data_IF_390125955571
#
_entry.id   IF_390125955571
#
_cell.length_a   1.000
_cell.length_b   1.000
_cell.length_c   1.000
_cell.angle_alpha   90.00
_cell.angle_beta   90.00
_cell.angle_gamma   90.00
#
_symmetry.space_group_name_H-M   'P 1'
#
loop_
_entity.id
_entity.type
_entity.pdbx_description
1 polymer ?
#
# COMPACT_ATOMS: atom_id res chain seq x y z
N UNK A 1 8.59 22.74 -18.78
CA UNK A 1 9.14 21.83 -18.13
C UNK A 1 10.23 22.87 -16.75
N UNK A 2 9.41 23.05 -15.69
CA UNK A 2 10.03 23.23 -14.63
C UNK A 2 11.12 22.39 -13.84
N UNK A 3 12.84 21.81 -13.94
CA UNK A 3 13.33 21.22 -14.14
C UNK A 3 13.72 21.64 -12.17
N UNK A 4 13.54 22.74 -11.55
CA UNK A 4 13.80 22.93 -10.54
C UNK A 4 12.30 21.66 -9.28
N UNK A 5 11.60 21.47 -10.02
CA UNK A 5 10.44 20.67 -9.27
C UNK A 5 11.11 19.17 -9.45
N UNK A 6 11.95 18.62 -10.45
CA UNK A 6 12.56 17.27 -10.28
C UNK A 6 12.77 16.70 -9.10
N UNK A 7 13.57 17.43 -8.20
CA UNK A 7 13.70 17.05 -6.72
C UNK A 7 12.32 16.33 -6.00
N UNK A 8 11.61 17.32 -6.09
CA UNK A 8 10.67 17.26 -5.08
C UNK A 8 9.61 16.01 -5.91
N UNK A 9 9.58 15.84 -6.98
CA UNK A 9 9.03 14.84 -7.73
C UNK A 9 9.29 13.45 -7.58
N UNK A 10 10.80 13.30 -7.13
CA UNK A 10 11.66 11.84 -7.14
C UNK A 10 12.18 11.48 -5.59
N UNK A 11 12.48 12.95 -4.57
CA UNK A 11 12.85 12.43 -3.58
C UNK A 11 11.86 11.74 -2.23
N UNK A 12 10.65 12.24 -2.70
CA UNK A 12 9.77 11.15 -1.41
C UNK A 12 9.65 9.95 -2.03
N UNK A 13 9.80 9.71 -3.09
CA UNK A 13 9.38 8.18 -3.53
C UNK A 13 10.84 7.98 -3.67
N UNK A 14 11.83 7.89 -3.72
CA UNK A 14 13.38 7.09 -3.02
C UNK A 14 13.54 6.68 -1.40
N UNK A 15 13.16 7.73 -1.23
CA UNK A 15 12.88 7.91 0.57
C UNK A 15 12.02 6.85 0.94
N UNK A 16 10.44 6.54 0.36
CA UNK A 16 9.77 5.59 0.88
C UNK A 16 10.15 4.25 0.50
N UNK A 17 10.44 4.40 -1.20
CA UNK A 17 11.47 3.05 -1.11
C UNK A 17 12.57 2.38 -0.56
N UNK A 18 13.45 3.37 0.07
CA UNK A 18 14.23 3.21 1.26
C UNK A 18 13.58 3.03 2.64
N UNK A 19 12.39 3.48 2.89
CA UNK A 19 12.14 3.11 4.22
C UNK A 19 11.62 1.40 4.26
N UNK A 20 10.74 1.28 2.95
CA UNK A 20 10.15 0.27 2.62
C UNK A 20 11.12 -1.24 2.81
N UNK A 21 12.14 -0.39 1.98
CA UNK A 21 13.00 -1.77 1.99
C UNK A 21 13.96 -2.05 3.19
N UNK A 22 14.20 -1.00 4.39
CA UNK A 22 14.67 -1.14 5.51
C UNK A 22 14.16 -1.88 6.69
N UNK A 23 12.64 -1.75 6.08
CA UNK A 23 11.78 -2.61 7.22
C UNK A 23 11.33 -3.89 7.23
N UNK A 24 12.48 -4.03 5.83
CA UNK A 24 12.29 -5.48 5.47
C UNK A 24 13.87 -6.33 5.99
N UNK A 25 13.85 -6.13 6.82
CA UNK A 25 14.90 -6.36 8.02
C UNK A 25 14.50 -7.97 8.93
N UNK A 26 15.74 -8.70 8.80
CA UNK A 26 17.05 -8.87 8.65
C UNK A 26 17.53 -9.47 7.12
N UNK A 27 16.27 -9.71 6.57
CA UNK A 27 16.37 -10.53 4.92
C UNK A 27 15.91 -9.27 3.94
N UNK A 28 16.27 -8.65 3.83
CA UNK A 28 16.08 -7.66 2.38
C UNK A 28 16.45 -7.92 1.19
N UNK A 29 14.91 -7.62 0.27
CA UNK A 29 15.05 -7.95 -0.69
C UNK A 29 16.60 -7.22 -1.80
N UNK A 30 16.58 -8.08 -3.08
CA UNK A 30 17.98 -7.55 -3.60
C UNK A 30 17.66 -5.76 -4.38
N UNK A 31 18.64 -5.14 -4.10
CA UNK A 31 18.52 -3.83 -4.90
C UNK A 31 17.98 -4.09 -6.36
N UNK A 32 18.53 -5.20 -7.02
CA UNK A 32 18.22 -5.27 -8.30
C UNK A 32 16.61 -5.35 -8.71
N UNK A 33 16.05 -6.37 -7.83
CA UNK A 33 14.97 -6.54 -7.68
C UNK A 33 13.93 -5.24 -7.33
N UNK A 34 14.11 -4.55 -6.55
CA UNK A 34 13.45 -3.31 -5.81
C UNK A 34 13.25 -2.38 -7.28
N UNK A 35 14.20 -2.31 -7.70
CA UNK A 35 14.69 -1.18 -9.18
C UNK A 35 13.97 -1.67 -10.60
N UNK A 36 14.11 -3.13 -10.21
CA UNK A 36 12.84 -4.01 -11.52
C UNK A 36 11.23 -3.87 -11.27
N UNK A 37 11.12 -3.92 -10.02
CA UNK A 37 9.75 -3.75 -9.70
C UNK A 37 9.08 -1.95 -9.56
N UNK A 38 10.07 -1.44 -9.57
CA UNK A 38 10.02 -0.02 -9.68
C UNK A 38 9.69 0.68 -11.15
N UNK A 39 10.66 0.00 -12.19
CA UNK A 39 10.22 0.22 -14.00
C UNK A 39 9.08 -0.36 -13.90
N UNK A 40 8.79 -1.55 -13.65
CA UNK A 40 7.74 -2.20 -13.93
C UNK A 40 6.35 -1.40 -13.71
N UNK A 41 6.38 -0.88 -12.68
CA UNK A 41 5.62 0.31 -11.59
C UNK A 41 5.40 1.36 -13.06
N UNK A 42 6.50 2.35 -13.34
CA UNK A 42 6.31 3.25 -14.28
C UNK A 42 5.87 2.67 -15.36
N UNK A 43 6.07 1.53 -15.98
CA UNK A 43 5.39 0.88 -17.36
C UNK A 43 3.47 1.19 -17.04
N UNK A 44 3.54 0.85 -15.93
CA UNK A 44 1.89 0.36 -15.49
C UNK A 44 1.28 1.87 -15.69
N UNK A 45 2.04 2.78 -15.28
CA UNK A 45 1.99 4.37 -15.09
C UNK A 45 1.81 4.60 -16.60
N UNK A 46 2.62 4.43 -17.26
CA UNK A 46 2.21 4.60 -18.72
C UNK A 46 0.81 3.67 -19.41
N UNK A 47 0.62 2.55 -19.27
CA UNK A 47 -0.27 1.85 -19.64
C UNK A 47 -1.79 2.42 -18.99
N UNK A 48 -1.65 3.02 -17.89
CA UNK A 48 -3.12 3.92 -16.88
C UNK A 48 -3.15 4.95 -18.00
N UNK A 49 -2.22 5.50 -18.46
CA UNK A 49 -2.16 7.12 -18.85
C UNK A 49 -3.10 6.66 -20.27
N UNK A 50 -2.58 5.82 -21.37
CA UNK A 50 -3.25 5.12 -22.24
C UNK A 50 -4.25 5.11 -22.18
N UNK A 51 -4.62 4.16 -21.33
CA UNK A 51 -6.33 3.66 -21.21
C UNK A 51 -7.12 5.14 -20.50
N UNK A 52 -6.66 5.74 -19.41
CA UNK A 52 -7.05 7.17 -19.25
C UNK A 52 -7.53 7.70 -20.77
N UNK A 53 -6.29 7.91 -21.28
CA UNK A 53 -6.68 8.61 -22.34
C UNK A 53 -7.87 8.41 -23.39
N UNK A 54 -8.17 7.08 -23.48
CA UNK A 54 -9.79 6.80 -24.22
C UNK A 54 -10.43 7.11 -23.32
N UNK A 55 -10.48 6.66 -22.30
CA UNK A 55 -11.87 7.15 -21.81
C UNK A 55 -12.16 8.93 -21.20
N UNK A 56 -11.57 9.51 -21.70
CA UNK A 56 -11.54 10.98 -21.45
C UNK A 56 -12.86 11.77 -22.34
N UNK A 57 -13.20 10.89 -23.33
CA UNK A 57 -14.69 11.37 -24.04
C UNK A 57 -15.33 10.83 -22.75
N UNK A 58 -15.70 10.10 -22.68
CA UNK A 58 -16.30 10.04 -21.26
C UNK A 58 -16.49 10.52 -20.09
N UNK A 59 -15.26 10.92 -19.86
CA UNK A 59 -14.65 11.90 -18.79
C UNK A 59 -15.60 12.93 -18.61
N UNK A 60 -15.68 13.61 -19.88
CA UNK A 60 -16.26 15.28 -20.37
C UNK A 60 -17.55 14.90 -20.31
N UNK A 61 -18.09 13.84 -20.43
CA UNK A 61 -19.86 13.49 -19.85
C UNK A 61 -20.08 13.63 -18.85
N UNK A 62 -19.03 13.53 -17.92
CA UNK A 62 -19.35 12.79 -16.33
C UNK A 62 -19.20 14.04 -15.66
N UNK A 63 -18.45 14.98 -16.78
CA UNK A 63 -18.55 16.31 -15.61
C UNK A 63 -19.69 16.94 -15.66
N UNK A 64 -20.47 16.68 -16.48
CA UNK A 64 -21.81 17.41 -16.39
C UNK A 64 -22.19 17.58 -15.35
N UNK A 65 -22.52 18.52 -14.78
CA UNK A 65 -23.45 18.71 -13.29
C UNK A 65 -24.56 17.93 -13.12
N UNK A 66 -25.20 17.74 -13.64
CA UNK A 66 -26.91 17.41 -13.73
C UNK A 66 -26.74 15.53 -13.30
N UNK A 67 -25.00 14.94 -13.33
CA UNK A 67 -25.53 13.69 -13.24
C UNK A 67 -24.99 13.74 -11.44
N UNK A 68 -25.81 12.75 -10.68
CA UNK A 68 -25.78 12.28 -9.64
C UNK A 68 -24.26 11.74 -8.84
N UNK A 69 -23.81 12.30 -7.71
CA UNK A 69 -22.76 11.62 -6.64
C UNK A 69 -22.31 10.55 -7.36
N UNK A 70 -23.31 9.39 -6.90
CA UNK A 70 -23.03 8.26 -7.02
C UNK A 70 -22.41 7.99 -8.35
N UNK A 71 -22.98 8.34 -9.74
CA UNK A 71 -22.41 7.67 -10.82
C UNK A 71 -21.04 8.48 -11.30
N UNK A 72 -20.92 9.56 -10.16
CA UNK A 72 -19.73 10.50 -10.53
C UNK A 72 -18.36 9.09 -10.08
N UNK A 73 -18.94 8.64 -8.89
CA UNK A 73 -18.31 8.41 -7.87
C UNK A 73 -17.97 6.40 -8.04
N UNK A 74 -19.04 6.01 -9.41
CA UNK A 74 -18.92 5.01 -9.48
C UNK A 74 -17.90 5.00 -11.09
N UNK A 75 -17.55 6.40 -12.04
CA UNK A 75 -17.31 6.37 -12.65
C UNK A 75 -15.50 6.89 -12.30
N UNK A 76 -15.11 7.40 -11.23
CA UNK A 76 -14.07 7.60 -10.40
C UNK A 76 -13.03 6.22 -9.77
N UNK A 77 -14.35 5.40 -9.47
CA UNK A 77 -13.98 4.02 -9.62
C UNK A 77 -13.75 3.17 -10.31
N UNK A 78 -14.19 2.93 -11.30
CA UNK A 78 -14.07 2.42 -12.79
C UNK A 78 -12.89 2.55 -13.30
N UNK A 79 -12.97 4.11 -13.70
CA UNK A 79 -12.35 4.97 -15.08
C UNK A 79 -10.72 5.15 -14.11
N UNK A 80 -10.78 5.54 -12.63
CA UNK A 80 -9.45 5.87 -12.46
C UNK A 80 -8.80 4.86 -11.57
N UNK A 81 -9.73 4.72 -10.26
CA UNK A 81 -9.25 3.36 -9.17
C UNK A 81 -8.84 2.35 -9.64
N UNK A 82 -9.83 1.57 -10.12
CA UNK A 82 -9.97 0.31 -10.54
C UNK A 82 -8.95 -0.23 -11.49
N UNK A 83 -8.98 1.11 -12.72
CA UNK A 83 -7.74 0.72 -13.69
C UNK A 83 -6.40 1.15 -13.19
N UNK A 84 -5.93 1.68 -12.58
CA UNK A 84 -4.75 2.08 -12.47
C UNK A 84 -4.10 0.75 -11.27
N UNK A 85 -5.14 0.66 -10.45
CA UNK A 85 -4.77 -0.74 -9.33
C UNK A 85 -4.46 -2.12 -10.19
N UNK A 86 -5.63 -2.24 -11.16
CA UNK A 86 -5.03 -3.64 -12.13
C UNK A 86 -4.04 -3.17 -12.86
N UNK A 87 -3.36 -1.85 -13.30
CA UNK A 87 -2.58 -1.84 -14.05
C UNK A 87 -1.35 -2.62 -13.17
N UNK A 88 -1.04 -2.00 -12.00
CA UNK A 88 -0.34 -2.33 -10.77
C UNK A 88 -0.52 -3.36 -10.65
N UNK A 89 -1.48 -4.23 -10.29
CA UNK A 89 -1.36 -5.79 -9.73
C UNK A 89 -0.62 -6.62 -11.48
N UNK A 90 -1.32 -5.91 -12.55
CA UNK A 90 -1.04 -6.84 -13.72
C UNK A 90 0.49 -6.70 -14.02
N UNK A 91 1.17 -5.53 -13.87
CA UNK A 91 2.77 -5.46 -13.75
C UNK A 91 3.24 -6.29 -12.53
N UNK A 92 2.83 -6.19 -11.38
CA UNK A 92 3.29 -6.95 -10.17
C UNK A 92 3.32 -8.65 -10.50
N UNK A 93 1.89 -9.09 -10.87
CA UNK A 93 1.75 -10.67 -11.43
C UNK A 93 2.45 -11.12 -12.26
N UNK A 94 3.25 -10.44 -13.61
CA UNK A 94 4.20 -10.38 -14.64
C UNK A 94 5.28 -10.53 -14.38
N UNK A 95 5.83 -9.69 -13.61
CA UNK A 95 7.60 -9.81 -12.92
C UNK A 95 7.56 -10.24 -11.62
N UNK A 96 6.77 -10.83 -11.26
CA UNK A 96 6.49 -12.27 -9.79
C UNK A 96 6.73 -13.48 -10.87
N UNK A 97 6.49 -13.54 -11.85
CA UNK A 97 6.89 -15.02 -12.20
C UNK A 97 8.02 -15.33 -12.64
N UNK A 98 8.23 -16.81 -11.50
CA UNK A 98 9.35 -17.01 -11.79
C UNK A 98 10.67 -16.41 -10.69
N UNK A 99 10.36 -15.27 -9.65
CA UNK A 99 11.39 -14.63 -9.38
C UNK A 99 11.46 -15.25 -7.97
N UNK A 100 12.68 -15.45 -7.80
CA UNK A 100 13.45 -16.64 -6.69
C UNK A 100 13.61 -15.67 -5.64
N UNK A 101 13.62 -14.78 -5.43
CA UNK A 101 13.66 -14.14 -3.85
C UNK A 101 12.25 -13.65 -3.45
N UNK A 102 11.28 -14.21 -4.33
CA UNK A 102 10.16 -13.79 -3.46
C UNK A 102 9.77 -15.07 -2.89
N UNK A 103 10.45 -15.13 -1.65
CA UNK A 103 10.29 -16.54 -1.04
C UNK A 103 9.29 -16.30 0.33
N UNK A 104 9.67 -15.10 0.87
CA UNK A 104 8.64 -14.75 2.00
C UNK A 104 7.45 -13.90 1.80
N UNK A 105 6.41 -13.80 2.75
CA UNK A 105 4.74 -13.22 2.64
C UNK A 105 5.49 -11.78 2.79
N UNK A 106 6.10 -11.29 3.04
CA UNK A 106 6.60 -9.90 3.53
C UNK A 106 7.14 -9.01 1.89
N UNK A 107 8.08 -10.04 0.74
CA UNK A 107 8.47 -9.48 -0.26
C UNK A 107 7.35 -8.88 -0.94
N UNK A 108 5.93 -9.35 -1.23
CA UNK A 108 4.94 -8.66 -1.17
C UNK A 108 4.51 -7.48 -1.48
N UNK A 109 4.25 -7.08 0.19
CA UNK A 109 4.59 -5.52 0.50
C UNK A 109 5.54 -4.95 -0.18
N UNK A 110 6.50 -5.38 -0.05
CA UNK A 110 8.29 -4.06 -0.83
C UNK A 110 7.74 -4.31 -1.83
N UNK A 111 7.63 -5.42 -2.99
CA UNK A 111 7.35 -5.29 -4.48
C UNK A 111 6.29 -4.74 -4.43
N UNK A 112 4.90 -4.79 -4.03
CA UNK A 112 3.86 -3.83 -4.45
C UNK A 112 4.03 -2.39 -4.36
N UNK A 113 4.82 -1.95 -2.86
CA UNK A 113 5.10 -0.67 -2.77
C UNK A 113 5.78 -0.23 -4.06
N UNK A 114 6.69 -1.07 -4.13
CA UNK A 114 7.75 -0.60 -5.35
C UNK A 114 7.05 0.40 -6.52
N UNK A 115 6.20 -1.16 -7.09
CA UNK A 115 5.16 -0.57 -8.09
C UNK A 115 4.55 0.21 -8.15
N UNK A 116 3.98 0.52 -6.96
CA UNK A 116 3.29 1.78 -7.14
C UNK A 116 4.02 3.04 -6.66
N UNK A 117 5.32 3.05 -6.05
CA UNK A 117 5.99 4.20 -6.08
C UNK A 117 6.45 4.47 -7.38
N UNK A 118 6.56 3.32 -8.49
CA UNK A 118 7.11 3.72 -9.73
C UNK A 118 6.44 4.31 -10.81
N UNK A 119 5.18 3.49 -10.25
CA UNK A 119 3.62 4.04 -10.91
C UNK A 119 3.60 5.68 -10.83
N UNK A 120 3.90 5.96 -9.29
CA UNK A 120 3.63 7.32 -8.79
C UNK A 120 4.53 8.29 -9.59
N UNK A 121 5.90 7.81 -9.81
CA UNK A 121 7.04 8.33 -10.46
C UNK A 121 6.53 9.03 -11.50
N UNK A 122 6.27 8.17 -12.82
CA UNK A 122 5.47 8.68 -14.29
C UNK A 122 4.25 9.54 -13.73
N UNK A 123 3.06 9.41 -12.82
CA UNK A 123 2.49 10.44 -12.48
C UNK A 123 3.12 11.50 -12.32
N UNK A 124 3.58 11.73 -11.35
CA UNK A 124 3.94 12.84 -11.14
C UNK A 124 5.27 13.43 -12.16
N UNK A 125 6.30 12.79 -13.01
CA UNK A 125 6.85 13.10 -14.47
C UNK A 125 5.67 13.95 -14.96
N UNK A 126 4.18 12.97 -15.69
CA UNK A 126 3.22 13.46 -16.22
C UNK A 126 2.70 14.91 -15.70
N UNK A 127 2.47 15.34 -14.56
CA UNK A 127 1.90 16.66 -13.90
C UNK A 127 2.50 17.30 -13.95
N UNK A 128 3.91 17.51 -13.84
CA UNK A 128 4.75 18.26 -14.26
C UNK A 128 4.82 18.98 -15.60
N UNK A 129 4.76 18.00 -16.52
CA UNK A 129 5.22 18.19 -17.96
C UNK A 129 3.98 19.20 -18.12
N UNK A 130 2.81 18.70 -17.73
CA UNK A 130 1.83 19.82 -18.10
C UNK A 130 1.41 21.16 -17.17
N UNK A 131 2.78 21.35 -16.82
CA UNK A 131 2.74 22.39 -15.98
C UNK A 131 2.18 23.07 -15.13
N UNK A 132 1.65 21.89 -13.95
CA UNK A 132 0.69 22.06 -12.44
C UNK A 132 1.89 21.93 -11.49
N UNK A 133 1.14 23.52 -10.94
CA UNK A 133 2.23 23.44 -9.53
C UNK A 133 1.79 22.87 -8.20
N UNK A 134 1.57 21.25 -8.76
CA UNK A 134 1.11 20.71 -7.64
C UNK A 134 2.16 19.46 -7.06
N UNK A 135 3.11 20.07 -7.19
CA UNK A 135 4.19 19.20 -6.69
C UNK A 135 4.54 19.17 -5.22
N UNK A 136 4.46 20.23 -4.26
CA UNK A 136 4.10 19.65 -3.01
C UNK A 136 3.18 18.88 -2.50
N UNK A 137 1.82 19.32 -2.89
CA UNK A 137 0.62 18.63 -2.96
C UNK A 137 1.11 16.67 -2.83
N UNK A 138 1.10 16.63 -3.92
CA UNK A 138 2.00 15.58 -4.87
C UNK A 138 2.79 15.04 -3.92
N UNK A 139 4.09 15.50 -3.41
CA UNK A 139 4.99 14.70 -2.88
C UNK A 139 4.87 14.38 -1.14
N UNK A 140 3.65 15.01 -0.57
CA UNK A 140 3.04 14.99 0.60
C UNK A 140 1.50 14.05 0.54
N UNK A 141 1.15 14.06 -0.52
CA UNK A 141 -0.08 12.98 -0.13
C UNK A 141 0.15 12.14 -1.39
N UNK A 142 0.04 12.56 -2.61
CA UNK A 142 0.16 11.57 -3.61
C UNK A 142 0.67 10.55 -3.58
N UNK A 143 2.19 10.53 -3.26
CA UNK A 143 2.89 9.86 -3.43
C UNK A 143 2.85 9.23 -2.15
N UNK A 144 2.65 9.27 -0.79
CA UNK A 144 2.58 8.58 0.10
C UNK A 144 1.23 7.84 0.19
N UNK A 145 0.09 8.11 -0.82
CA UNK A 145 -1.30 7.41 -0.86
C UNK A 145 -1.04 6.56 -1.61
N UNK A 146 0.02 6.06 -2.89
CA UNK A 146 0.41 5.47 -3.71
C UNK A 146 1.28 4.59 -2.99
N UNK A 147 1.80 4.78 -1.85
CA UNK A 147 2.91 3.71 -1.30
C UNK A 147 2.02 3.05 -0.19
N UNK A 148 1.15 3.17 0.40
CA UNK A 148 -0.12 2.60 1.34
C UNK A 148 -0.88 1.71 0.83
N UNK A 149 -1.51 2.04 -0.40
CA UNK A 149 -2.08 1.84 -1.51
C UNK A 149 -1.63 0.42 -2.19
N UNK A 150 -0.42 0.71 -2.64
CA UNK A 150 0.48 -0.98 -2.41
C UNK A 150 0.58 -1.87 -1.21
N UNK A 151 1.18 -0.97 -0.37
CA UNK A 151 1.20 -2.15 0.90
C UNK A 151 -0.22 -2.33 1.08
N UNK A 152 -1.26 -2.06 0.94
CA UNK A 152 -2.68 -2.78 1.40
C UNK A 152 -2.71 -3.99 0.06
N UNK A 153 -2.57 -3.92 -1.04
CA UNK A 153 -2.19 -4.78 -2.14
C UNK A 153 -1.29 -5.90 -1.83
N UNK A 154 -0.27 -5.55 -1.11
CA UNK A 154 0.94 -6.55 -1.04
C UNK A 154 0.80 -7.21 0.04
N UNK A 155 -0.04 -6.35 0.89
CA UNK A 155 -0.36 -7.53 2.39
C UNK A 155 -1.54 -8.48 2.33
N UNK A 156 -2.33 -7.89 1.33
CA UNK A 156 -3.53 -9.20 0.69
C UNK A 156 -2.61 -10.36 0.03
N UNK A 157 -1.79 -10.04 -1.13
CA UNK A 157 -0.83 -11.26 -1.83
C UNK A 157 0.18 -11.82 -0.75
N UNK A 158 0.35 -11.36 -0.15
CA UNK A 158 1.27 -11.73 1.36
C UNK A 158 0.63 -13.17 2.00
N UNK A 159 -1.23 -12.79 2.64
CA UNK A 159 -1.62 -13.38 2.93
C UNK A 159 -2.24 -15.02 1.87
N UNK A 160 -2.42 -14.58 0.67
CA UNK A 160 -2.83 -15.37 -0.33
C UNK A 160 -1.48 -16.49 -0.19
N UNK A 161 -0.35 -16.11 -0.34
CA UNK A 161 0.66 -16.88 -0.05
C UNK A 161 0.62 -17.60 0.79
N UNK A 162 0.49 -17.29 2.03
CA UNK A 162 -0.19 -18.21 3.47
C UNK A 162 -1.08 -19.12 3.02
N UNK A 163 -2.16 -19.07 3.09
CA UNK A 163 -3.17 -19.66 2.54
C UNK A 163 -3.27 -20.80 1.81
N UNK A 164 -1.90 -20.66 1.12
CA UNK A 164 -1.49 -22.10 0.32
C UNK A 164 -1.05 -22.04 -0.79
N UNK A 165 0.16 -22.90 -1.20
CA UNK A 165 1.15 -22.64 -2.52
C UNK A 165 0.15 -24.02 -3.39
N UNK A 166 -1.24 -23.53 -3.38
CA UNK A 166 -1.75 -24.72 -4.57
C UNK A 166 -2.11 -24.31 -5.85
N UNK A 167 -2.38 -24.70 -6.85
CA UNK A 167 -2.84 -24.37 -8.31
C UNK A 167 -3.74 -23.46 -7.55
N UNK A 168 -3.90 -21.93 -8.58
CA UNK A 168 -4.49 -20.96 -8.70
C UNK A 168 -6.11 -21.73 -8.84
N UNK A 169 -6.93 -21.82 -8.00
CA UNK A 169 -8.51 -22.08 -7.97
C UNK A 169 -8.62 -20.78 -8.25
N UNK A 170 -9.99 -20.53 -8.82
CA UNK A 170 -11.36 -19.60 -8.97
C UNK A 170 -11.67 -18.99 -8.01
N UNK A 171 -11.61 -20.20 -6.92
CA UNK A 171 -12.61 -19.97 -5.71
C UNK A 171 -11.33 -20.56 -4.62
N UNK A 172 -11.78 -20.15 -3.32
CA UNK A 172 -11.16 -20.35 -2.07
C UNK A 172 -10.64 -19.11 -1.25
N UNK A 173 -9.75 -19.22 0.00
CA UNK A 173 -9.54 -18.06 0.66
C UNK A 173 -8.31 -17.09 -0.38
N UNK A 174 -7.29 -18.16 -1.19
CA UNK A 174 -6.22 -17.72 -1.49
C UNK A 174 -7.14 -16.68 -2.63
N UNK A 175 -8.12 -17.16 -3.41
CA UNK A 175 -8.82 -16.63 -4.56
C UNK A 175 -8.87 -15.34 -4.13
N UNK A 176 -10.01 -15.11 -3.01
CA UNK A 176 -10.53 -14.12 -2.06
C UNK A 176 -9.19 -12.88 -2.03
N UNK A 177 -8.43 -13.44 -1.23
CA UNK A 177 -7.14 -12.39 -0.95
C UNK A 177 -6.40 -11.66 -2.13
N UNK A 178 -6.49 -12.63 -3.43
CA UNK A 178 -6.08 -11.83 -4.81
C UNK A 178 -7.24 -10.87 -5.37
N UNK A 179 -8.41 -11.18 -5.17
CA UNK A 179 -9.48 -10.46 -5.80
C UNK A 179 -9.03 -8.90 -4.54
N UNK A 180 -9.33 -9.10 -2.89
CA UNK A 180 -9.14 -8.06 -1.94
C UNK A 180 -7.33 -6.98 -2.31
N UNK A 181 -6.48 -8.10 -2.96
CA UNK A 181 -5.46 -7.12 -3.05
C UNK A 181 -5.68 -5.85 -4.65
N UNK A 182 -6.84 -6.37 -5.29
CA UNK A 182 -7.30 -5.06 -6.12
C UNK A 182 -8.64 -4.38 -5.87
N UNK A 183 -9.71 -4.91 -5.45
CA UNK A 183 -10.58 -4.03 -5.38
C UNK A 183 -10.59 -3.26 -3.93
N UNK A 184 -9.89 -3.98 -2.90
CA UNK A 184 -9.86 -2.49 -1.63
C UNK A 184 -8.65 -1.56 -1.36
N UNK A 185 -7.54 -1.78 -2.69
CA UNK A 185 -6.51 -0.46 -2.68
C UNK A 185 -7.24 0.67 -3.67
N UNK A 186 -8.11 0.00 -4.76
CA UNK A 186 -8.96 0.68 -5.74
C UNK A 186 -10.06 1.31 -5.52
N UNK A 187 -10.61 0.72 -4.19
CA UNK A 187 -12.14 1.10 -3.12
C UNK A 187 -11.37 2.57 -2.35
N UNK A 188 -10.49 2.06 -1.81
CA UNK A 188 -9.36 3.63 -1.33
C UNK A 188 -8.75 4.77 -1.78
N UNK A 189 -8.56 4.37 -2.87
CA UNK A 189 -7.69 5.46 -4.46
C UNK A 189 -9.04 6.28 -4.91
N UNK A 190 -9.96 5.30 -5.05
CA UNK A 190 -11.45 6.18 -5.38
C UNK A 190 -12.05 7.20 -4.60
N UNK A 191 -11.99 6.80 -3.10
CA UNK A 191 -12.32 7.74 -2.24
C UNK A 191 -11.35 8.63 -2.07
N UNK A 192 -10.47 8.46 -2.17
CA UNK A 192 -9.05 9.82 -1.85
C UNK A 192 -9.14 10.72 -2.98
N UNK A 193 -9.30 10.25 -4.13
CA UNK A 193 -9.64 11.00 -5.58
C UNK A 193 -10.95 11.64 -5.50
N UNK A 194 -12.10 10.87 -4.93
CA UNK A 194 -13.07 11.60 -4.93
C UNK A 194 -12.79 13.22 -4.12
N UNK A 195 -12.28 13.14 -2.90
CA UNK A 195 -12.17 14.53 -1.97
C UNK A 195 -11.04 15.21 -2.44
N UNK A 196 -10.25 14.79 -3.48
CA UNK A 196 -9.17 15.60 -4.22
C UNK A 196 -10.33 16.54 -5.78
N UNK A 197 -11.00 15.81 -5.70
CA UNK A 197 -12.04 16.44 -6.93
C UNK A 197 -12.89 17.19 -6.19
N UNK A 198 -13.64 16.88 -5.03
CA UNK A 198 -14.65 17.96 -4.61
C UNK A 198 -13.75 19.37 -4.25
N UNK A 199 -12.83 19.01 -3.95
CA UNK A 199 -11.79 20.13 -3.45
C UNK A 199 -11.17 21.29 -4.51
N UNK A 200 -11.22 20.59 -5.25
CA UNK A 200 -11.02 21.03 -6.99
C UNK A 200 -12.15 21.92 -7.39
N UNK A 201 -13.81 20.72 -7.25
CA UNK A 201 -14.80 21.78 -7.88
C UNK A 201 -15.60 23.02 -7.17
N UNK A 202 -15.65 22.71 -5.76
CA UNK A 202 -15.82 24.20 -4.95
C UNK A 202 -14.84 24.70 -5.09
N UNK A 203 -15.03 26.33 -5.72
CA UNK A 203 -13.77 27.16 -5.26
C UNK A 203 -13.41 27.05 -4.36
N UNK A 204 -13.21 26.74 -3.29
CA UNK A 204 -12.50 27.31 -2.06
C UNK A 204 -13.53 25.50 -1.29
N UNK A 205 -12.43 24.64 -0.44
CA UNK A 205 -12.44 23.36 -0.40
C UNK A 205 -13.26 24.03 0.75
N UNK A 206 -14.80 23.46 1.11
CA UNK A 206 -15.06 23.70 2.67
C UNK A 206 -14.43 22.69 3.47
N UNK A 207 -15.10 23.44 4.76
CA UNK A 207 -14.20 22.53 5.90
C UNK A 207 -14.27 21.16 5.99
N UNK A 208 -15.52 20.96 5.53
CA UNK A 208 -15.68 19.76 5.47
C UNK A 208 -15.07 18.37 4.79
N UNK A 209 -15.14 18.99 3.35
CA UNK A 209 -13.97 18.22 2.57
C UNK A 209 -12.39 17.81 3.20
N UNK A 210 -12.19 19.18 3.59
CA UNK A 210 -10.87 19.32 4.06
C UNK A 210 -10.76 18.00 5.13
N UNK A 211 -11.75 18.25 6.20
CA UNK A 211 -11.39 16.98 7.16
C UNK A 211 -11.63 15.64 6.72
N UNK A 212 -12.96 15.43 5.89
CA UNK A 212 -12.79 14.58 4.87
C UNK A 212 -11.37 13.59 4.21
N UNK A 213 -10.97 14.61 3.97
CA UNK A 213 -9.99 13.98 3.46
C UNK A 213 -8.83 13.91 4.48
N UNK A 214 -8.27 14.23 5.75
CA UNK A 214 -7.29 14.08 6.31
C UNK A 214 -7.94 12.80 6.85
N UNK A 215 -9.34 12.64 7.58
CA UNK A 215 -9.72 11.50 7.76
C UNK A 215 -9.13 10.41 6.99
N UNK A 216 -9.36 9.93 5.83
CA UNK A 216 -9.53 9.32 4.61
C UNK A 216 -7.45 8.63 4.64
N UNK A 217 -6.98 9.87 4.54
CA UNK A 217 -4.93 10.19 4.61
C UNK A 217 -4.89 9.14 6.16
N UNK A 218 -5.69 9.31 6.75
CA UNK A 218 -5.30 9.11 8.52
C UNK A 218 -5.66 7.43 8.62
N UNK A 219 -6.93 6.95 7.79
CA UNK A 219 -7.61 5.95 8.11
C UNK A 219 -6.16 5.03 7.42
N UNK A 220 -6.04 5.30 5.96
CA UNK A 220 -5.06 4.94 5.12
C UNK A 220 -3.82 4.77 5.84
N UNK A 221 -3.30 5.64 6.68
CA UNK A 221 -1.86 5.37 7.62
C UNK A 221 -2.00 4.47 8.34
N UNK A 222 -2.72 4.20 9.25
CA UNK A 222 -3.34 3.28 10.54
C UNK A 222 -3.46 2.04 9.60
N UNK A 223 -4.26 2.16 8.29
CA UNK A 223 -4.38 0.48 8.26
C UNK A 223 -3.05 -0.23 7.53
N UNK A 224 -2.14 0.25 7.21
CA UNK A 224 -1.22 0.22 6.33
C UNK A 224 -0.50 -0.23 7.35
N UNK A 225 -0.23 0.71 8.00
CA UNK A 225 0.95 0.27 9.26
C UNK A 225 0.86 -0.90 10.37
N UNK A 226 -0.84 -1.20 10.27
CA UNK A 226 -1.20 -2.14 11.41
C UNK A 226 -1.01 -3.52 10.60
N UNK A 227 -1.46 -2.95 9.52
CA UNK A 227 -0.87 -4.42 8.28
C UNK A 227 1.06 -4.93 8.21
N UNK A 228 1.17 -4.25 7.80
CA UNK A 228 3.19 -4.27 7.78
C UNK A 228 3.19 -4.89 8.94
N UNK A 229 2.58 -4.11 10.11
CA UNK A 229 3.64 -4.93 11.53
C UNK A 229 3.39 -6.22 11.85
N UNK A 230 1.90 -5.94 11.37
CA UNK A 230 1.13 -8.02 11.90
C UNK A 230 2.00 -8.78 10.64
N UNK A 231 2.23 -8.73 9.30
CA UNK A 231 2.91 -9.00 8.66
C UNK A 231 3.98 -9.44 9.37
N UNK A 232 5.04 -8.17 9.26
CA UNK A 232 6.79 -8.17 9.63
C UNK A 232 6.32 -9.30 11.22
N UNK A 233 5.46 -8.36 12.41
CA UNK A 233 5.75 -9.44 13.02
C UNK A 233 5.64 -11.16 13.12
N UNK A 234 4.59 -11.29 12.52
CA UNK A 234 4.14 -12.91 12.17
C UNK A 234 5.52 -13.28 11.62
N UNK A 235 6.00 -13.32 10.84
CA UNK A 235 7.43 -13.26 9.99
C UNK A 235 8.92 -13.76 11.12
N UNK A 236 8.71 -12.85 11.71
CA UNK A 236 9.55 -12.73 12.93
C UNK A 236 8.85 -13.58 14.29
N UNK A 237 7.91 -14.64 14.37
CA UNK A 237 7.10 -15.23 15.38
C UNK A 237 6.69 -14.45 16.60
N UNK A 238 6.49 -13.04 16.26
CA UNK A 238 6.17 -12.15 17.94
C UNK A 238 4.69 -12.25 17.57
N UNK A 239 4.21 -11.73 19.02
CA UNK A 239 3.03 -11.79 18.90
C UNK A 239 2.01 -10.36 18.17
N UNK A 240 0.93 -10.82 18.11
CA UNK A 240 0.06 -9.88 17.33
C UNK A 240 0.42 -8.00 18.13
N UNK A 241 -0.04 -6.96 16.97
CA UNK A 241 0.55 -5.87 18.32
C UNK A 241 -0.79 -5.58 19.37
N UNK A 242 -1.78 -5.93 18.89
CA UNK A 242 -2.64 -5.62 19.90
C UNK A 242 -2.20 -6.28 21.22
N UNK A 243 -1.48 -8.06 21.50
CA UNK A 243 -1.32 -7.85 22.94
C UNK A 243 0.22 -7.71 22.72
N UNK A 244 1.00 -7.18 22.12
CA UNK A 244 2.09 -6.56 22.86
C UNK A 244 2.64 -5.71 24.08
N UNK A 245 1.00 -4.34 23.98
CA UNK A 245 1.32 -3.76 25.09
C UNK A 245 0.52 -4.24 26.72
N UNK A 246 -0.02 -5.01 26.28
CA UNK A 246 -0.92 -5.93 27.36
C UNK A 246 0.35 -6.78 28.28
N UNK A 247 1.13 -7.38 27.68
CA UNK A 247 2.50 -8.23 27.92
C UNK A 247 3.69 -7.14 28.36
N UNK A 248 3.91 -5.94 27.77
CA UNK A 248 4.94 -5.21 28.47
C UNK A 248 4.43 -4.91 29.71
N UNK A 249 3.04 -4.33 29.75
CA UNK A 249 2.54 -3.44 31.13
C UNK A 249 2.51 -4.62 32.07
N UNK A 250 2.02 -5.85 31.94
CA UNK A 250 2.24 -6.97 32.72
C UNK A 250 3.33 -7.10 33.30
N UNK A 251 4.77 -7.28 32.54
CA UNK A 251 6.29 -7.25 32.37
C UNK A 251 6.72 -6.11 33.67
N UNK A 252 6.18 -4.89 33.47
CA UNK A 252 6.53 -3.21 33.93
C UNK A 252 5.89 -3.48 35.38
N UNK A 253 4.83 -3.84 35.59
CA UNK A 253 3.89 -4.06 36.44
C UNK A 253 4.08 -4.93 37.58
N UNK A 254 4.98 -5.73 37.01
CA UNK A 254 5.72 -7.10 38.10
C UNK A 254 4.23 -8.16 38.42
N UNK A 255 3.11 -8.08 37.46
CA UNK A 255 2.33 -8.78 37.63
C UNK A 255 2.90 -10.60 36.48
N UNK A 256 3.14 -11.71 37.47
CA UNK A 256 3.58 -12.96 36.52
C UNK A 256 4.37 -13.06 37.33
N UNK A 257 4.88 -12.99 38.08
CA UNK A 257 6.54 -13.54 38.92
C UNK A 257 5.68 -14.57 39.85
N UNK A 258 4.97 -15.63 39.25
CA UNK A 258 4.87 -17.33 40.42
C UNK A 258 5.87 -17.19 41.02
N UNK A 259 5.68 -17.28 42.57
CA UNK A 259 6.85 -18.39 43.24
C UNK A 259 7.76 -19.23 42.59
N UNK A 260 8.75 -18.99 42.14
CA UNK A 260 9.59 -20.57 42.21
C UNK A 260 9.81 -21.50 42.60
N UNK A 261 8.98 -22.52 42.49
CA UNK A 261 9.30 -23.62 43.81
C UNK A 261 10.83 -23.90 43.72
N UNK A 262 11.27 -23.69 45.40
CA UNK A 262 12.43 -24.55 45.65
C UNK A 262 12.30 -26.13 45.12
N UNK A 263 12.68 -27.02 44.40
CA UNK A 263 12.92 -28.23 44.54
C UNK A 263 14.37 -28.50 45.20
N UNK A 264 13.95 -29.02 46.51
CA UNK A 264 14.87 -28.73 47.69
C UNK A 264 15.49 -30.38 47.01
N UNK A 265 16.66 -30.08 46.71
CA UNK A 265 17.53 -31.55 46.49
C UNK A 265 17.70 -32.33 47.97
N UNK A 266 16.83 -33.33 47.99
CA UNK A 266 17.83 -34.01 49.18
C UNK A 266 18.03 -35.47 48.92
N UNK A 267 18.96 -35.36 49.37
CA UNK A 267 19.80 -36.87 49.19
C UNK A 267 19.86 -38.02 49.90
N UNK A 268 19.73 -38.88 49.17
CA UNK A 268 19.23 -40.49 50.43
C UNK A 268 20.50 -40.92 49.50
N UNK A 269 21.78 -41.52 51.15
CA UNK A 269 23.10 -42.35 50.90
C UNK A 269 22.03 -43.89 51.07
N UNK A 270 23.63 -44.17 51.53
CA UNK A 270 23.58 -45.53 50.40
C UNK A 270 22.82 -46.88 51.44
N UNK A 271 22.91 -47.56 50.46
CA UNK A 271 22.82 -49.22 51.18
C UNK A 271 22.55 -50.50 49.52
#
# INVERSE_FOLDING_TARGET
MDFTLLPLAVTPILLLVHVIWMVDSPRREPIGNVVRYLLAGAFAGGAAIVAESMLAPIEARLADPSLTWPVRLLFVFVGVGLLEEACKLGVLAVASRGDRALDEPFDWVVYAVSVSLGFAALENVRVLWQGAHAGWSRAIFAVPVHALLGTLMGSHLARAMRDGPGVPTPVGPAARRRWLALIEPAAWHTVYDHCIFQMRAERGATGLAVLLFLVVVAALWTLAVRRTASLWRSEQGLPPPILAPARTLARLVGVGRGPRGSENDEGAGPG
#
